data_IF_731613747204
#
_entry.id   IF_731613747204
#
_cell.length_a   1.000
_cell.length_b   1.000
_cell.length_c   1.000
_cell.angle_alpha   90.00
_cell.angle_beta   90.00
_cell.angle_gamma   90.00
#
_symmetry.space_group_name_H-M   'P 1'
#
loop_
_entity.id
_entity.type
_entity.pdbx_description
1 polymer ?
#
# COMPACT_ATOMS: atom_id res chain seq x y z
N UNK A 1 -34.22 15.69 16.83
CA UNK A 1 -32.63 15.22 16.99
C UNK A 1 -32.03 14.45 16.06
N UNK A 2 -31.29 15.12 15.10
CA UNK A 2 -30.49 14.34 14.12
C UNK A 2 -29.77 13.71 14.81
N UNK A 3 -29.80 12.53 14.05
CA UNK A 3 -28.90 11.13 14.13
C UNK A 3 -27.27 11.94 14.09
N UNK A 4 -26.36 11.38 14.88
CA UNK A 4 -25.22 11.69 14.50
C UNK A 4 -24.90 10.97 13.33
N UNK A 5 -24.00 11.52 12.13
CA UNK A 5 -23.83 11.23 10.77
C UNK A 5 -23.19 9.77 11.23
N UNK A 6 -23.48 8.70 11.06
CA UNK A 6 -22.62 7.17 10.47
C UNK A 6 -21.03 7.90 10.20
N UNK A 7 -19.82 7.79 10.77
CA UNK A 7 -18.89 8.33 9.88
C UNK A 7 -18.80 8.18 8.58
N UNK A 8 -17.96 8.34 7.57
CA UNK A 8 -17.88 7.73 6.23
C UNK A 8 -16.80 7.09 6.57
N UNK A 9 -16.83 6.00 5.85
CA UNK A 9 -15.86 4.60 6.22
C UNK A 9 -14.72 5.23 5.31
N UNK A 10 -14.90 6.17 4.40
CA UNK A 10 -13.70 6.82 3.62
C UNK A 10 -12.97 7.59 4.54
N UNK A 11 -13.68 9.03 5.10
CA UNK A 11 -13.09 9.65 5.88
C UNK A 11 -12.20 9.22 7.01
N UNK A 12 -12.77 8.10 7.53
CA UNK A 12 -12.23 7.83 8.76
C UNK A 12 -10.87 6.93 8.40
N UNK A 13 -10.75 5.86 7.26
CA UNK A 13 -9.70 5.42 6.72
C UNK A 13 -8.58 6.67 6.61
N UNK A 14 -9.23 7.81 5.49
CA UNK A 14 -8.17 8.60 5.76
C UNK A 14 -7.94 9.63 6.55
N UNK A 15 -8.60 9.93 7.87
CA UNK A 15 -7.65 10.79 8.88
C UNK A 15 -7.17 9.60 9.41
N UNK A 16 -6.90 7.89 9.65
CA UNK A 16 -5.89 7.03 10.22
C UNK A 16 -5.03 7.00 9.61
N UNK A 17 -4.84 7.01 7.83
CA UNK A 17 -4.19 6.78 7.13
C UNK A 17 -2.86 8.29 7.43
N UNK A 18 -3.84 9.43 7.46
CA UNK A 18 -2.85 10.87 7.38
C UNK A 18 -2.13 10.99 9.28
N UNK A 19 -3.03 10.36 10.30
CA UNK A 19 -1.99 9.94 11.47
C UNK A 19 -1.26 9.22 11.55
N UNK A 20 -0.87 8.17 9.77
CA UNK A 20 0.67 7.28 10.06
C UNK A 20 1.70 8.18 8.79
N UNK A 21 2.37 9.26 10.44
CA UNK A 21 3.60 10.09 9.69
C UNK A 21 4.71 9.63 9.49
N UNK A 22 4.71 8.36 10.30
CA UNK A 22 5.61 7.17 10.42
C UNK A 22 6.05 6.07 10.59
N UNK A 23 6.11 5.16 9.77
CA UNK A 23 5.68 3.90 10.33
C UNK A 23 7.61 2.82 10.16
N UNK A 24 7.30 2.40 10.65
CA UNK A 24 8.38 1.15 10.61
C UNK A 24 8.24 -0.07 11.25
N UNK A 25 8.18 -1.49 10.02
CA UNK A 25 7.52 -2.32 10.58
C UNK A 25 8.61 -3.94 10.04
N UNK A 26 8.55 -4.73 10.78
CA UNK A 26 8.63 -6.05 9.60
C UNK A 26 7.70 -7.23 8.91
N UNK A 27 7.62 -7.10 8.21
CA UNK A 27 6.43 -7.92 7.92
C UNK A 27 6.78 -9.39 7.12
N UNK A 28 5.40 -10.32 6.88
CA UNK A 28 5.40 -11.55 6.14
C UNK A 28 4.39 -11.52 4.81
N UNK A 29 4.78 -11.39 3.97
CA UNK A 29 4.13 -11.29 2.92
C UNK A 29 3.71 -13.15 2.48
N UNK A 30 2.05 -13.30 2.24
CA UNK A 30 2.30 -14.81 1.44
C UNK A 30 1.26 -14.66 0.79
N UNK A 31 1.18 -15.30 -1.18
CA UNK A 31 0.67 -15.32 -1.85
C UNK A 31 0.31 -16.45 -2.16
N UNK A 32 -1.02 -16.45 -2.69
CA UNK A 32 -1.95 -17.68 -2.94
C UNK A 32 -2.55 -17.74 -4.14
N UNK A 33 -2.84 -19.10 -4.54
CA UNK A 33 -3.34 -18.83 -5.91
C UNK A 33 -4.71 -19.05 -5.77
N UNK A 34 -5.24 -19.30 -7.29
CA UNK A 34 -6.63 -19.21 -7.67
C UNK A 34 -7.36 -20.15 -6.47
N UNK A 35 -6.88 -21.57 -6.24
CA UNK A 35 -7.30 -22.66 -5.63
C UNK A 35 -6.49 -22.59 -3.89
N UNK A 36 -5.93 -21.13 -3.93
CA UNK A 36 -6.17 -21.31 -2.27
C UNK A 36 -4.72 -21.59 -1.85
N UNK A 37 -4.38 -22.34 -2.90
CA UNK A 37 -2.40 -23.04 -2.45
C UNK A 37 -1.55 -22.07 -2.01
N UNK A 38 -0.61 -22.25 -1.18
CA UNK A 38 0.27 -21.04 -0.91
C UNK A 38 1.55 -21.50 -2.10
N UNK A 39 1.35 -20.18 -2.65
CA UNK A 39 2.60 -20.16 -3.92
C UNK A 39 3.89 -19.81 -3.46
N UNK A 40 3.85 -18.17 -2.72
CA UNK A 40 5.06 -18.02 -2.11
C UNK A 40 4.86 -17.15 -0.91
N UNK A 41 5.70 -17.54 0.34
CA UNK A 41 6.23 -16.47 1.49
C UNK A 41 7.61 -16.03 1.03
N UNK A 42 7.16 -14.44 1.17
CA UNK A 42 8.47 -13.37 1.62
C UNK A 42 8.20 -12.44 2.72
N UNK A 43 9.47 -12.53 3.15
CA UNK A 43 9.96 -11.39 4.55
C UNK A 43 10.47 -10.37 4.13
N UNK A 44 10.11 -9.44 5.04
CA UNK A 44 11.00 -7.87 4.72
C UNK A 44 10.59 -7.41 5.63
N UNK A 45 11.02 -6.05 5.46
CA UNK A 45 10.82 -4.58 6.10
C UNK A 45 10.52 -3.53 5.60
N UNK A 46 9.27 -2.86 6.25
CA UNK A 46 8.64 -1.52 5.77
C UNK A 46 9.61 -0.26 6.67
N UNK A 47 9.41 1.04 6.09
CA UNK A 47 9.68 1.83 6.32
C UNK A 47 9.56 3.19 5.61
N UNK A 48 8.15 3.69 6.25
CA UNK A 48 7.44 5.20 5.73
C UNK A 48 7.82 6.25 6.17
N UNK A 49 8.18 7.88 5.87
CA UNK A 49 7.60 9.07 6.46
C UNK A 49 7.16 9.39 5.27
N UNK A 50 5.91 9.43 4.80
CA UNK A 50 5.10 10.36 3.90
C UNK A 50 5.76 11.54 3.35
N UNK A 51 5.79 11.57 2.23
CA UNK A 51 5.22 10.75 1.21
C UNK A 51 6.59 9.78 0.48
N UNK A 52 7.59 9.49 1.01
CA UNK A 52 8.64 8.30 1.43
C UNK A 52 8.42 7.03 1.43
N UNK A 53 8.97 6.37 0.92
CA UNK A 53 8.42 5.00 1.63
C UNK A 53 9.87 4.10 1.02
N UNK A 54 10.16 3.13 2.00
CA UNK A 54 10.83 2.18 1.46
C UNK A 54 10.54 0.75 2.06
N UNK A 55 10.29 -0.36 1.19
CA UNK A 55 10.42 -1.66 1.02
C UNK A 55 11.08 -2.24 0.94
N UNK A 56 11.79 -3.24 1.90
CA UNK A 56 12.97 -4.21 1.58
C UNK A 56 12.62 -5.81 1.93
N UNK A 57 12.68 -6.56 0.92
CA UNK A 57 12.35 -7.72 0.93
C UNK A 57 13.50 -8.35 0.86
N UNK A 58 13.67 -9.77 1.88
CA UNK A 58 14.85 -10.53 2.39
C UNK A 58 15.25 -11.67 1.65
N UNK A 59 13.95 -12.26 1.72
CA UNK A 59 13.96 -14.04 1.64
C UNK A 59 12.61 -13.83 0.61
N UNK A 60 12.24 -14.81 -0.67
CA UNK A 60 13.35 -15.75 -1.27
C UNK A 60 13.85 -14.56 -2.18
N UNK A 61 13.35 -13.97 -2.67
CA UNK A 61 14.45 -12.84 -3.53
C UNK A 61 14.47 -11.15 -2.80
N UNK A 62 16.00 -11.33 -3.03
CA UNK A 62 15.96 -9.56 -2.19
C UNK A 62 15.56 -9.07 -3.19
N UNK A 63 14.80 -7.60 -2.93
CA UNK A 63 14.59 -6.42 -3.99
C UNK A 63 14.73 -5.60 -2.49
N UNK A 64 14.89 -4.04 -3.14
CA UNK A 64 14.75 -3.01 -2.64
C UNK A 64 13.67 -2.31 -3.35
N UNK A 65 12.63 -1.37 -3.08
CA UNK A 65 11.34 -0.53 -3.21
C UNK A 65 11.78 0.83 -2.68
N UNK A 66 12.07 1.90 -3.56
CA UNK A 66 12.15 3.32 -2.70
C UNK A 66 11.14 3.81 -3.48
N UNK A 67 10.32 4.87 -2.92
CA UNK A 67 9.64 5.97 -3.46
C UNK A 67 10.03 7.47 -2.48
N UNK A 68 10.72 8.21 -3.62
CA UNK A 68 11.68 9.53 -2.59
C UNK A 68 10.22 11.06 -2.81
N UNK A 69 8.76 9.90 -3.64
CA UNK A 69 7.87 11.70 -3.45
C UNK A 69 8.05 11.71 -5.28
N UNK A 70 8.50 11.78 -5.93
CA UNK A 70 8.53 11.67 -7.60
C UNK A 70 8.64 10.42 -8.64
N UNK A 71 9.53 9.38 -7.89
CA UNK A 71 9.64 8.44 -8.87
C UNK A 71 9.71 6.90 -7.86
N UNK A 72 9.19 6.18 -8.40
CA UNK A 72 9.78 4.76 -7.75
C UNK A 72 10.52 4.26 -8.27
N UNK A 73 11.42 3.42 -7.80
CA UNK A 73 13.02 3.09 -7.99
C UNK A 73 12.92 1.30 -7.64
N UNK A 74 12.92 0.92 -8.02
CA UNK A 74 13.28 -0.87 -7.80
C UNK A 74 14.54 -1.37 -7.93
N UNK A 75 15.53 -2.00 -7.02
CA UNK A 75 16.74 -2.51 -6.93
C UNK A 75 16.59 -3.86 -7.10
N UNK A 76 17.03 -4.09 -8.06
CA UNK A 76 17.17 -5.98 -7.94
C UNK A 76 18.84 -6.28 -8.20
N UNK A 77 19.35 -6.68 -6.61
CA UNK A 77 20.57 -7.09 -6.56
C UNK A 77 21.07 -8.21 -7.14
N UNK A 78 20.47 -8.86 -7.43
CA UNK A 78 20.82 -10.49 -8.29
C UNK A 78 20.72 -10.31 -9.83
N UNK A 79 20.14 -9.15 -9.83
CA UNK A 79 20.10 -8.74 -11.45
C UNK A 79 21.10 -7.51 -11.80
N UNK A 80 21.78 -6.91 -10.55
CA UNK A 80 22.43 -5.59 -10.71
C UNK A 80 21.58 -4.39 -11.25
N UNK A 81 20.41 -4.68 -11.29
CA UNK A 81 19.40 -3.75 -11.85
C UNK A 81 18.46 -2.84 -11.36
N UNK A 82 18.82 -0.84 -11.44
CA UNK A 82 17.54 -0.56 -11.03
C UNK A 82 16.67 -0.42 -12.47
N UNK A 83 15.12 -0.45 -11.81
CA UNK A 83 14.18 0.16 -12.39
C UNK A 83 13.41 1.45 -12.33
N UNK A 84 13.40 2.55 -12.96
CA UNK A 84 13.18 3.67 -12.53
C UNK A 84 11.78 4.25 -13.24
N UNK A 85 10.56 4.76 -12.37
CA UNK A 85 9.35 5.09 -13.35
C UNK A 85 8.74 6.29 -12.36
N UNK A 86 8.13 7.12 -13.08
CA UNK A 86 7.24 8.15 -12.24
C UNK A 86 6.12 6.78 -11.50
N UNK A 87 6.30 8.27 -9.62
CA UNK A 87 5.70 7.82 -8.98
C UNK A 87 3.94 7.26 -9.40
N UNK A 88 3.17 8.34 -9.68
CA UNK A 88 2.06 8.18 -11.03
C UNK A 88 2.10 6.96 -11.88
N UNK A 89 2.71 6.52 -12.39
CA UNK A 89 2.33 5.82 -13.22
C UNK A 89 2.54 4.51 -12.45
N UNK A 90 3.36 4.23 -11.20
CA UNK A 90 3.57 2.81 -10.51
C UNK A 90 2.45 2.27 -9.41
N UNK A 91 2.24 3.56 -9.09
CA UNK A 91 1.18 3.50 -7.82
C UNK A 91 -0.28 2.52 -8.34
N UNK A 92 -0.74 2.31 -9.34
CA UNK A 92 -2.08 1.91 -9.99
C UNK A 92 -2.04 0.31 -9.71
N UNK A 93 -0.78 -0.31 -9.66
CA UNK A 93 -0.10 -1.55 -9.62
C UNK A 93 -0.11 -2.90 -8.09
N UNK A 94 0.26 -2.13 -7.35
CA UNK A 94 0.49 -2.00 -6.21
C UNK A 94 -0.84 -1.95 -4.74
N UNK A 95 -0.96 -2.49 -4.24
CA UNK A 95 -1.63 -2.62 -2.69
C UNK A 95 -1.12 -1.61 -1.95
N UNK A 96 -0.14 -1.18 -1.49
CA UNK A 96 1.17 -0.42 -1.15
C UNK A 96 0.53 1.39 -1.41
N UNK A 97 0.00 1.59 -2.29
CA UNK A 97 -0.68 2.73 -3.03
C UNK A 97 -1.55 3.29 -1.74
N UNK A 98 -2.33 2.79 -1.47
CA UNK A 98 -3.51 3.13 -0.44
C UNK A 98 -2.27 3.66 0.83
N UNK A 99 -1.65 2.92 1.33
CA UNK A 99 -1.04 3.64 2.39
C UNK A 99 0.17 5.09 2.02
N UNK A 100 0.53 5.25 0.60
CA UNK A 100 1.16 6.20 0.72
C UNK A 100 0.37 7.11 -0.40
N UNK A 101 -0.55 6.72 -0.90
CA UNK A 101 -1.81 7.48 -1.83
C UNK A 101 -1.82 8.47 -0.54
N UNK A 102 -3.09 9.84 -1.54
CA UNK A 102 -3.44 10.35 -0.99
C UNK A 102 -5.08 10.51 -1.16
N UNK A 103 -5.99 11.59 -0.15
CA UNK A 103 -7.17 11.54 -0.08
C UNK A 103 -8.20 11.49 -1.55
N UNK A 104 -7.44 12.24 -2.53
CA UNK A 104 -7.57 12.82 -3.89
C UNK A 104 -7.81 11.06 -4.48
N UNK A 105 -6.51 9.99 -4.23
CA UNK A 105 -6.14 8.74 -4.99
C UNK A 105 -7.63 8.02 -4.28
N UNK A 106 -7.88 7.83 -3.16
CA UNK A 106 -8.84 7.25 -2.11
C UNK A 106 -10.38 7.45 -2.44
N UNK A 107 -10.31 8.53 -3.03
CA UNK A 107 -11.76 9.18 -3.26
C UNK A 107 -12.08 8.92 -5.35
N UNK A 108 -11.53 8.88 -5.74
CA UNK A 108 -11.12 8.58 -7.41
C UNK A 108 -11.24 7.33 -7.99
N UNK A 109 -10.40 5.90 -7.00
CA UNK A 109 -10.41 5.06 -7.16
C UNK A 109 -10.59 4.00 -6.18
N UNK A 110 -11.39 4.42 -5.19
CA UNK A 110 -12.20 3.30 -4.46
C UNK A 110 -13.21 3.12 -3.97
N UNK A 111 -14.28 2.51 -3.66
CA UNK A 111 -15.40 2.16 -3.16
C UNK A 111 -15.04 1.74 -1.81
N UNK A 112 -14.78 2.71 -0.58
CA UNK A 112 -14.60 2.14 0.80
C UNK A 112 -15.45 1.96 1.38
N UNK A 113 -15.45 0.54 2.05
CA UNK A 113 -16.45 0.35 3.49
C UNK A 113 -15.59 0.07 3.88
N UNK A 114 -16.55 0.17 5.82
CA UNK A 114 -16.13 -0.72 6.98
C UNK A 114 -16.43 -1.86 6.97
N UNK A 115 -15.74 -2.90 6.91
CA UNK A 115 -16.13 -3.96 7.48
C UNK A 115 -16.29 -4.36 9.05
N UNK A 116 -15.01 -3.67 9.60
CA UNK A 116 -15.13 -3.91 10.98
C UNK A 116 -14.56 -2.80 11.99
N UNK A 117 -14.61 -1.97 12.91
CA UNK A 117 -14.19 -0.93 13.71
C UNK A 117 -12.14 -0.89 12.95
N UNK A 118 -11.23 -1.87 12.79
CA UNK A 118 -10.53 -1.71 12.55
C UNK A 118 -10.12 -2.65 10.71
N UNK A 119 -11.55 -2.42 10.15
CA UNK A 119 -11.24 -3.51 8.85
C UNK A 119 -12.36 -2.75 8.21
N UNK A 120 -11.25 -2.53 6.89
CA UNK A 120 -11.93 -1.32 5.59
C UNK A 120 -11.88 -2.54 4.74
N UNK A 121 -12.84 -2.27 3.66
CA UNK A 121 -12.71 -2.96 2.31
C UNK A 121 -12.75 -1.68 1.31
N UNK A 122 -11.73 -1.93 0.59
CA UNK A 122 -11.53 -1.09 -0.56
C UNK A 122 -12.08 -1.83 -2.04
N UNK A 123 -12.64 -1.69 -2.88
CA UNK A 123 -12.89 -1.93 -4.15
C UNK A 123 -12.79 -0.94 -5.25
N UNK A 124 -11.80 -1.01 -6.16
CA UNK A 124 -11.37 -0.45 -7.69
C UNK A 124 -12.73 0.15 -7.88
N UNK A 125 -12.83 1.33 -8.16
CA UNK A 125 -14.14 1.66 -9.39
C UNK A 125 -14.38 1.93 -11.08
N UNK A 126 -12.84 1.16 -11.35
CA UNK A 126 -12.91 0.92 -12.55
C UNK A 126 -12.64 -0.83 -12.17
N UNK A 127 -12.98 -1.83 -13.55
CA UNK A 127 -12.87 -2.87 -13.95
C UNK A 127 -11.18 -3.42 -14.58
#
# INVERSE_FOLDING_TARGET
MVAPALSDPRSELQERLDALGRLAADFTQAQYGTRGELLETAHGRVRLARPKFRWELFEPYRQIIVADGETLKIYDPDLEQVSVRPIEEALTDAPLAVLTGSEATLNAEYEVARLEPERFSLRPLAD
#
